data_IF_477555856668
#
_entry.id   IF_477555856668
#
_cell.length_a   1.000
_cell.length_b   1.000
_cell.length_c   1.000
_cell.angle_alpha   90.00
_cell.angle_beta   90.00
_cell.angle_gamma   90.00
#
_symmetry.space_group_name_H-M   'P 1'
#
loop_
_entity.id
_entity.type
_entity.pdbx_description
1 polymer ?
#
# COMPACT_ATOMS: atom_id res chain seq x y z
N UNK A 1 13.17 11.37 1.08
CA UNK A 1 12.65 9.68 1.54
C UNK A 1 11.21 9.85 1.63
N UNK A 2 10.72 8.38 1.31
CA UNK A 2 9.72 8.25 0.65
C UNK A 2 8.38 7.84 1.97
N UNK A 3 7.32 8.92 1.91
CA UNK A 3 6.05 8.23 3.18
C UNK A 3 4.76 8.05 2.32
N UNK A 4 3.64 6.43 3.26
CA UNK A 4 2.87 6.12 2.75
C UNK A 4 1.83 7.35 3.84
N UNK A 5 0.68 7.95 3.61
CA UNK A 5 -0.05 8.46 4.70
C UNK A 5 -1.44 7.92 4.38
N UNK A 6 -1.90 7.39 5.28
CA UNK A 6 -3.62 6.51 5.37
C UNK A 6 -4.25 8.17 5.29
N UNK A 7 -5.04 8.26 5.47
CA UNK A 7 -5.99 9.99 5.69
C UNK A 7 -7.46 8.99 6.53
N UNK A 8 -8.18 9.69 7.03
CA UNK A 8 -9.57 8.83 7.46
C UNK A 8 -10.27 10.20 7.77
N UNK A 9 -11.22 10.63 7.30
CA UNK A 9 -11.68 12.10 7.21
C UNK A 9 -12.95 11.44 7.47
N UNK A 10 -13.84 11.55 9.14
CA UNK A 10 -14.72 10.75 9.35
C UNK A 10 -16.12 11.46 9.34
N UNK A 11 -16.28 12.61 8.99
CA UNK A 11 -17.39 13.71 9.00
C UNK A 11 -17.49 13.95 7.56
N UNK A 12 -18.16 15.16 7.10
CA UNK A 12 -18.26 15.92 6.07
C UNK A 12 -17.80 17.17 6.10
N UNK A 13 -16.44 17.86 5.61
CA UNK A 13 -15.47 18.74 6.03
C UNK A 13 -15.66 19.49 4.53
N UNK A 14 -15.99 20.93 4.53
CA UNK A 14 -15.71 22.07 3.47
C UNK A 14 -16.63 21.61 2.20
N UNK A 15 -17.97 20.71 2.44
CA UNK A 15 -19.06 20.15 1.74
C UNK A 15 -18.70 19.09 0.95
N UNK A 16 -16.94 18.27 1.26
CA UNK A 16 -16.97 17.02 0.70
C UNK A 16 -17.01 16.10 1.93
N UNK A 17 -17.86 14.56 1.66
CA UNK A 17 -18.29 13.59 2.11
C UNK A 17 -16.58 13.24 2.86
N UNK A 18 -17.25 12.30 4.06
CA UNK A 18 -15.98 11.02 4.60
C UNK A 18 -15.62 10.44 3.53
N UNK A 19 -14.51 10.12 3.74
CA UNK A 19 -13.20 9.55 2.57
C UNK A 19 -12.00 8.91 3.77
N UNK A 20 -11.93 8.09 2.94
CA UNK A 20 -10.74 7.32 3.25
C UNK A 20 -9.57 6.98 1.97
N UNK A 21 -8.22 7.70 2.39
CA UNK A 21 -7.58 7.43 1.09
C UNK A 21 -5.80 7.13 1.77
N UNK A 22 -5.32 6.72 0.90
CA UNK A 22 -3.99 6.79 0.96
C UNK A 22 -2.99 7.63 -0.17
N UNK A 23 -2.40 8.18 0.54
CA UNK A 23 -1.75 9.34 -0.23
C UNK A 23 0.23 8.52 0.00
N UNK A 24 0.61 8.77 -1.12
CA UNK A 24 2.09 8.23 -0.86
C UNK A 24 3.10 9.52 -2.19
N UNK A 25 4.30 9.72 -1.24
CA UNK A 25 4.87 10.97 -1.50
C UNK A 25 6.14 10.57 -1.54
N UNK A 26 7.13 11.15 -2.18
CA UNK A 26 8.92 11.51 -1.95
C UNK A 26 9.39 12.66 -1.83
N UNK A 27 10.11 12.86 -1.08
CA UNK A 27 10.63 13.99 -0.81
C UNK A 27 11.13 14.81 0.22
N UNK A 28 12.30 15.34 0.23
CA UNK A 28 12.60 15.87 1.81
C UNK A 28 11.63 15.92 2.41
N UNK A 29 12.06 15.43 4.10
CA UNK A 29 12.06 15.81 5.28
C UNK A 29 12.75 16.15 6.23
N UNK A 30 12.49 16.81 7.18
CA UNK A 30 13.19 16.86 8.81
C UNK A 30 13.44 15.12 9.00
N UNK A 31 14.70 15.40 9.88
CA UNK A 31 15.28 14.29 10.67
C UNK A 31 14.21 13.75 11.73
N UNK A 32 13.70 14.08 11.85
CA UNK A 32 12.92 14.04 13.38
C UNK A 32 11.32 12.84 12.68
N UNK A 33 11.33 12.34 11.32
CA UNK A 33 10.51 11.69 11.15
C UNK A 33 10.95 10.72 10.50
N UNK A 34 12.09 10.75 10.19
CA UNK A 34 12.71 9.58 9.08
C UNK A 34 13.14 8.02 9.58
N UNK A 35 12.46 6.86 9.26
CA UNK A 35 12.19 5.87 9.66
C UNK A 35 11.00 5.50 10.33
N UNK A 36 9.92 6.49 10.73
CA UNK A 36 9.31 5.93 11.60
C UNK A 36 7.81 6.45 11.47
N UNK A 37 6.54 6.24 12.07
CA UNK A 37 5.27 6.08 12.07
C UNK A 37 4.49 7.18 12.73
N UNK A 38 3.97 8.23 12.64
CA UNK A 38 3.27 8.70 13.58
C UNK A 38 1.97 9.31 13.13
N UNK A 39 0.77 9.78 14.05
CA UNK A 39 -0.10 10.08 13.66
C UNK A 39 -0.52 11.72 13.85
N UNK A 40 -1.09 12.11 13.24
CA UNK A 40 -1.50 13.79 13.34
C UNK A 40 -3.03 13.17 13.52
N UNK A 41 -3.64 14.21 14.07
CA UNK A 41 -5.15 14.60 14.88
C UNK A 41 -5.56 16.23 13.95
N UNK A 42 -6.75 16.04 14.12
CA UNK A 42 -7.27 17.75 13.85
C UNK A 42 -8.87 17.58 13.65
N UNK A 43 -9.27 18.88 13.29
CA UNK A 43 -10.65 19.21 13.19
C UNK A 43 -10.41 18.77 11.29
N UNK A 44 -11.77 17.55 11.54
CA UNK A 44 -11.64 16.91 9.72
C UNK A 44 -11.08 15.38 9.59
N UNK A 45 -10.24 15.06 11.31
CA UNK A 45 -10.55 13.21 10.75
C UNK A 45 -8.64 13.42 11.64
N UNK A 46 -8.19 12.14 10.93
CA UNK A 46 -7.16 11.57 11.74
C UNK A 46 -6.13 10.89 10.37
N UNK A 47 -5.17 11.03 10.48
CA UNK A 47 -3.81 10.62 9.36
C UNK A 47 -2.72 9.97 10.19
N UNK A 48 -2.92 8.17 9.65
CA UNK A 48 -1.11 7.86 10.00
C UNK A 48 -0.26 8.08 8.50
N UNK A 49 0.85 8.30 9.09
CA UNK A 49 2.39 8.58 8.06
C UNK A 49 3.13 8.06 8.58
N UNK A 50 3.49 7.09 7.90
CA UNK A 50 4.97 6.26 8.14
C UNK A 50 6.01 6.68 6.62
N UNK A 51 7.28 7.33 7.19
CA UNK A 51 8.22 7.01 6.55
C UNK A 51 9.05 6.04 6.35
N UNK A 52 10.11 6.19 5.15
CA UNK A 52 10.32 4.99 4.78
C UNK A 52 12.07 5.66 3.58
N UNK A 53 12.96 4.76 4.17
CA UNK A 53 14.52 4.97 3.41
C UNK A 53 14.78 4.57 2.33
N UNK A 54 14.35 3.39 1.18
CA UNK A 54 14.49 2.29 0.50
C UNK A 54 13.80 2.50 -0.76
N UNK A 55 14.26 2.70 -2.14
CA UNK A 55 13.38 2.60 -3.02
C UNK A 55 12.33 2.05 -3.39
N UNK A 56 11.24 2.11 -3.75
CA UNK A 56 9.95 1.67 -3.46
C UNK A 56 9.18 1.22 -2.24
N UNK A 57 9.33 1.66 -1.25
CA UNK A 57 9.68 1.43 0.57
C UNK A 57 8.14 1.65 0.57
N UNK A 58 7.44 2.31 -0.30
CA UNK A 58 6.24 3.00 0.47
C UNK A 58 5.04 2.86 -0.97
N UNK A 59 5.09 1.15 -1.33
CA UNK A 59 4.23 0.87 -2.61
C UNK A 59 2.65 0.92 -2.14
N UNK A 60 1.83 0.90 -3.43
CA UNK A 60 0.37 0.85 -3.59
C UNK A 60 0.17 -0.61 -3.09
N UNK A 61 0.80 -1.47 -3.23
CA UNK A 61 0.21 -2.93 -3.68
C UNK A 61 1.52 -3.80 -2.36
N UNK A 62 1.09 -4.64 -1.65
CA UNK A 62 2.34 -5.37 -1.08
C UNK A 62 2.87 -6.24 -2.05
N UNK A 63 3.87 -6.90 -1.91
CA UNK A 63 4.72 -8.03 -3.02
C UNK A 63 4.10 -8.86 -2.35
N UNK A 64 2.85 -9.46 -2.95
CA UNK A 64 2.44 -10.97 -3.03
C UNK A 64 2.33 -11.17 -4.12
N UNK A 65 3.94 -12.09 -3.87
CA UNK A 65 4.34 -12.90 -4.88
C UNK A 65 3.14 -13.79 -4.66
N UNK A 66 1.99 -14.06 -6.23
CA UNK A 66 1.46 -15.66 -6.05
C UNK A 66 2.19 -17.03 -5.30
N UNK A 67 1.16 -16.95 -4.35
CA UNK A 67 1.73 -18.76 -3.42
C UNK A 67 2.82 -19.16 -4.57
N UNK A 68 3.44 -19.76 -4.26
CA UNK A 68 4.18 -21.42 -5.21
C UNK A 68 3.47 -22.49 -5.56
N UNK A 69 2.75 -22.41 -4.98
CA UNK A 69 1.38 -23.85 -4.83
C UNK A 69 0.61 -23.11 -6.21
N UNK A 70 0.30 -22.26 -6.62
CA UNK A 70 -0.87 -21.70 -7.49
C UNK A 70 0.12 -22.00 -8.41
N UNK A 71 1.40 -21.45 -9.00
CA UNK A 71 1.97 -21.55 -10.24
C UNK A 71 2.34 -23.08 -10.28
N UNK A 72 2.87 -23.91 -9.57
CA UNK A 72 2.95 -24.83 -9.58
C UNK A 72 1.37 -25.75 -10.45
N UNK A 73 0.46 -25.37 -10.04
CA UNK A 73 -0.77 -25.54 -10.14
C UNK A 73 -1.17 -25.29 -11.79
N UNK A 74 -0.60 -24.38 -12.67
CA UNK A 74 -1.07 -24.10 -13.70
C UNK A 74 -0.27 -24.59 -14.56
N UNK A 75 0.64 -24.86 -13.85
CA UNK A 75 2.14 -25.77 -14.91
C UNK A 75 1.79 -26.92 -15.00
N UNK A 76 1.48 -28.07 -13.94
CA UNK A 76 0.88 -29.20 -14.18
C UNK A 76 -0.04 -29.08 -14.81
N UNK A 77 -1.66 -28.39 -14.69
CA UNK A 77 -2.61 -28.41 -15.61
C UNK A 77 -2.32 -28.34 -16.61
N UNK A 78 -1.67 -27.51 -17.04
CA UNK A 78 -1.53 -27.08 -19.18
C UNK A 78 -0.50 -28.40 -19.24
N UNK A 79 0.00 -28.99 -18.31
CA UNK A 79 0.90 -30.12 -19.00
C UNK A 79 0.25 -31.14 -19.14
N UNK A 80 -0.92 -31.77 -18.52
CA UNK A 80 -1.97 -32.56 -18.44
C UNK A 80 -2.55 -32.56 -19.30
N UNK A 81 -3.15 -31.05 -19.38
CA UNK A 81 -3.82 -30.86 -20.62
C UNK A 81 -3.28 -31.15 -22.11
N UNK A 82 -2.09 -30.86 -22.13
CA UNK A 82 -1.20 -31.26 -23.23
C UNK A 82 -1.35 -32.50 -23.76
N UNK A 83 -1.13 -33.08 -22.73
CA UNK A 83 -1.21 -35.08 -22.53
C UNK A 83 -2.38 -35.54 -22.83
N UNK A 84 -3.36 -34.79 -22.60
CA UNK A 84 -5.06 -35.35 -22.59
C UNK A 84 -5.23 -34.76 -23.82
N UNK A 85 -4.46 -33.77 -24.52
CA UNK A 85 -4.90 -33.68 -25.85
C UNK A 85 -4.16 -34.50 -27.04
N UNK A 86 -3.09 -35.27 -26.78
CA UNK A 86 -2.26 -35.84 -27.99
C UNK A 86 -2.62 -37.18 -27.53
#
# INVERSE_FOLDING_TARGET
>A
MCRKITQVIEFSVNGLPADTRVIRGCGWQEESYKGKCYQRGGFGGRQEVCSCLSDYCNVATPNILPPKSLILSCVLGSVLLAFIRN
#
